data_IF_579702885820
#
_entry.id   IF_579702885820
#
_cell.length_a   1.000
_cell.length_b   1.000
_cell.length_c   1.000
_cell.angle_alpha   90.00
_cell.angle_beta   90.00
_cell.angle_gamma   90.00
#
_symmetry.space_group_name_H-M   'P 1'
#
loop_
_entity.id
_entity.type
_entity.pdbx_description
1 polymer ?
#
# COMPACT_ATOMS: atom_id res chain seq x y z
N UNK A 1 -12.12 -8.36 -16.75
CA UNK A 1 -10.63 -7.42 -17.33
C UNK A 1 -9.74 -8.04 -16.17
N UNK A 2 -8.40 -8.76 -17.04
CA UNK A 2 -7.13 -8.86 -17.05
C UNK A 2 -6.92 -8.24 -16.18
N UNK A 3 -6.69 -7.66 -15.02
CA UNK A 3 -6.58 -6.45 -14.27
C UNK A 3 -4.17 -6.56 -14.17
N UNK A 4 -4.07 -7.73 -13.62
CA UNK A 4 -2.68 -8.14 -13.70
C UNK A 4 -1.98 -7.85 -15.31
N UNK A 5 -2.37 -8.30 -16.02
CA UNK A 5 -1.73 -8.63 -17.39
C UNK A 5 -2.16 -7.91 -18.66
N UNK A 6 -1.58 -6.21 -18.73
CA UNK A 6 -2.20 -5.33 -19.46
C UNK A 6 -1.56 -6.00 -20.88
N UNK A 7 -0.83 -6.73 -21.21
CA UNK A 7 -0.60 -7.31 -22.74
C UNK A 7 -1.36 -8.12 -23.08
N UNK A 8 -2.13 -9.51 -21.85
CA UNK A 8 -2.95 -10.27 -22.26
C UNK A 8 -4.72 -9.74 -22.32
N UNK A 9 -4.74 -8.06 -21.38
CA UNK A 9 -5.56 -7.92 -21.61
C UNK A 9 -6.40 -6.94 -22.99
N UNK A 10 -5.19 -6.78 -23.34
CA UNK A 10 -5.00 -5.77 -24.63
C UNK A 10 -5.24 -6.89 -26.18
N UNK A 11 -4.06 -7.97 -25.92
CA UNK A 11 -4.09 -9.28 -26.90
C UNK A 11 -5.32 -9.37 -27.02
N UNK A 12 -6.44 -10.09 -25.66
CA UNK A 12 -7.61 -10.64 -25.86
C UNK A 12 -8.67 -9.92 -26.12
N UNK A 13 -8.85 -8.52 -25.69
CA UNK A 13 -9.89 -7.61 -25.75
C UNK A 13 -10.00 -5.99 -27.17
N UNK A 14 -8.87 -6.30 -27.21
CA UNK A 14 -8.43 -5.63 -27.96
C UNK A 14 -7.88 -3.67 -27.84
N UNK A 15 -7.49 -3.09 -28.68
CA UNK A 15 -7.17 -1.84 -27.78
C UNK A 15 -7.74 -0.85 -27.08
N UNK A 16 -9.41 -1.05 -28.29
CA UNK A 16 -9.92 0.26 -27.61
C UNK A 16 -11.13 -0.26 -26.36
N UNK A 17 -11.50 -1.57 -26.35
CA UNK A 17 -12.04 -2.09 -25.64
C UNK A 17 -11.35 -2.04 -24.03
N UNK A 18 -9.74 -2.93 -24.30
CA UNK A 18 -9.26 -2.93 -23.00
C UNK A 18 -9.10 -0.93 -22.33
N UNK A 19 -8.60 0.24 -23.13
CA UNK A 19 -8.71 1.41 -22.70
C UNK A 19 -9.54 1.95 -22.04
N UNK A 20 -10.74 1.20 -22.91
CA UNK A 20 -12.32 1.94 -22.24
C UNK A 20 -12.56 0.98 -20.93
N UNK A 21 -12.17 -0.17 -21.11
CA UNK A 21 -11.98 -0.94 -19.41
C UNK A 21 -11.48 -0.27 -18.26
N UNK A 22 -10.53 -0.27 -18.72
CA UNK A 22 -9.30 1.16 -18.19
C UNK A 22 -9.92 2.46 -17.22
N UNK A 23 -10.44 3.54 -18.10
CA UNK A 23 -10.76 4.63 -17.87
C UNK A 23 -11.50 4.29 -16.55
N UNK A 24 -12.55 3.80 -15.95
CA UNK A 24 -13.00 4.24 -14.94
C UNK A 24 -11.69 3.78 -13.12
N UNK A 25 -11.43 3.03 -13.87
CA UNK A 25 -9.83 2.77 -12.69
C UNK A 25 -9.07 3.90 -12.67
N UNK A 26 -8.87 5.26 -13.61
CA UNK A 26 -8.26 6.04 -13.63
C UNK A 26 -9.09 7.05 -12.92
N UNK A 27 -9.85 7.29 -12.92
CA UNK A 27 -10.50 8.50 -12.38
C UNK A 27 -10.57 8.08 -10.69
N UNK A 28 -9.96 8.95 -9.94
CA UNK A 28 -10.93 9.38 -8.51
C UNK A 28 -11.61 10.40 -8.04
N UNK A 29 -12.83 10.34 -8.37
CA UNK A 29 -13.39 11.64 -7.37
C UNK A 29 -13.20 12.19 -6.08
N UNK A 30 -12.90 13.57 -5.86
CA UNK A 30 -13.22 14.31 -5.04
C UNK A 30 -14.46 13.83 -4.06
N UNK A 31 -14.06 13.46 -3.05
CA UNK A 31 -15.52 12.97 -1.93
C UNK A 31 -16.59 14.41 -2.12
N UNK A 32 -17.92 14.44 -1.63
CA UNK A 32 -18.75 15.25 -1.18
C UNK A 32 -18.18 16.38 -0.22
N UNK A 33 -18.28 17.36 -0.59
CA UNK A 33 -17.91 18.32 0.29
C UNK A 33 -16.53 19.21 0.37
N UNK A 34 -15.77 18.19 -0.14
CA UNK A 34 -14.15 18.35 -0.58
C UNK A 34 -13.70 19.91 -0.80
N UNK A 35 -12.92 20.53 0.04
CA UNK A 35 -12.58 22.30 -0.05
C UNK A 35 -11.48 22.33 0.32
N UNK A 36 -10.79 23.46 0.48
CA UNK A 36 -9.48 23.97 1.25
C UNK A 36 -9.88 24.50 2.16
N UNK A 37 -10.99 24.59 2.35
CA UNK A 37 -11.64 25.12 3.75
C UNK A 37 -11.55 23.85 4.73
N UNK A 38 -12.83 22.80 4.07
CA UNK A 38 -12.61 21.27 4.67
C UNK A 38 -11.24 20.73 5.37
N UNK A 39 -10.09 20.95 4.39
CA UNK A 39 -9.36 20.75 4.87
C UNK A 39 -8.39 21.28 5.65
N UNK A 40 -8.42 22.82 5.79
CA UNK A 40 -8.11 23.34 6.96
C UNK A 40 -8.57 22.97 7.93
N UNK A 41 -10.14 22.71 8.07
CA UNK A 41 -10.74 22.50 9.45
C UNK A 41 -10.38 20.85 9.87
N UNK A 42 -9.80 19.83 9.13
CA UNK A 42 -9.14 18.91 10.07
C UNK A 42 -8.26 18.92 10.79
N UNK A 43 -8.60 18.92 12.14
CA UNK A 43 -7.81 18.56 13.31
C UNK A 43 -6.67 17.59 12.87
N UNK A 44 -5.43 18.61 13.15
CA UNK A 44 -4.37 17.19 12.63
C UNK A 44 -4.22 16.99 14.44
N UNK A 45 -4.22 15.84 14.69
CA UNK A 45 -3.87 14.91 15.77
C UNK A 45 -2.19 15.57 16.07
N UNK A 46 -2.22 15.95 17.45
CA UNK A 46 -0.85 16.43 18.44
C UNK A 46 -0.09 15.01 18.66
N UNK A 47 0.44 14.89 17.34
CA UNK A 47 1.96 13.88 17.66
C UNK A 47 2.93 14.31 18.38
N UNK A 48 2.93 14.06 19.23
CA UNK A 48 3.72 14.69 19.86
C UNK A 48 5.17 13.25 19.94
N UNK A 49 5.71 13.41 18.46
CA UNK A 49 7.09 12.07 17.95
C UNK A 49 8.12 12.94 18.76
N UNK A 50 8.35 11.89 19.53
CA UNK A 50 9.96 12.29 19.94
C UNK A 50 10.97 11.92 19.36
N UNK A 51 11.29 12.60 18.22
CA UNK A 51 12.72 12.66 17.14
C UNK A 51 13.75 12.15 18.22
N UNK A 52 14.86 11.29 18.28
CA UNK A 52 15.91 10.80 19.05
C UNK A 52 16.98 12.04 18.90
N UNK A 53 17.75 12.08 19.09
CA UNK A 53 19.03 12.68 19.35
C UNK A 53 19.97 12.09 18.46
N UNK A 54 19.81 11.13 18.29
CA UNK A 54 20.69 10.01 17.31
C UNK A 54 19.37 9.73 16.19
N UNK A 55 20.21 10.08 14.97
CA UNK A 55 19.24 9.24 14.09
C UNK A 55 19.61 8.02 13.59
N UNK A 56 19.11 7.14 13.47
CA UNK A 56 18.84 5.51 13.27
C UNK A 56 18.78 5.46 11.41
N UNK A 57 19.23 4.81 11.47
CA UNK A 57 19.45 3.77 9.59
C UNK A 57 17.91 3.11 10.60
N UNK A 58 17.33 3.30 8.92
CA UNK A 58 15.98 2.44 9.14
C UNK A 58 16.37 1.15 8.01
N UNK A 59 16.29 0.06 8.31
CA UNK A 59 15.71 -1.05 7.11
C UNK A 59 14.37 -1.44 7.15
N UNK A 60 13.82 -1.80 6.25
CA UNK A 60 12.47 -2.08 6.35
C UNK A 60 12.70 -3.04 5.14
N UNK A 61 11.92 -4.31 5.32
CA UNK A 61 11.89 -5.76 4.64
C UNK A 61 10.49 -5.82 4.35
N UNK A 62 10.22 -5.98 3.39
CA UNK A 62 8.77 -6.51 2.74
C UNK A 62 9.70 -7.80 2.47
N UNK A 63 8.92 -8.95 3.09
CA UNK A 63 9.08 -10.09 2.87
C UNK A 63 7.81 -10.91 1.88
N UNK A 64 8.02 -10.96 0.70
CA UNK A 64 7.06 -12.13 -0.41
C UNK A 64 6.33 -12.69 0.28
N UNK A 65 5.32 -12.68 -0.15
CA UNK A 65 3.51 -13.93 0.41
C UNK A 65 4.28 -14.14 2.07
N UNK A 66 5.05 -13.15 2.84
CA UNK A 66 4.79 -13.92 4.02
C UNK A 66 3.82 -13.32 5.48
N UNK A 67 3.19 -14.61 5.86
CA UNK A 67 2.60 -14.79 6.54
C UNK A 67 2.74 -15.69 7.90
N UNK A 68 1.88 -16.14 8.74
CA UNK A 68 2.34 -16.73 9.69
C UNK A 68 0.97 -17.76 9.74
N UNK A 69 1.52 -19.43 9.28
CA UNK A 69 0.93 -20.12 8.72
C UNK A 69 0.32 -21.36 9.77
N UNK A 70 0.43 -21.21 10.87
CA UNK A 70 0.01 -21.76 12.21
C UNK A 70 -1.67 -21.08 12.50
N UNK A 71 -1.60 -20.01 11.91
CA UNK A 71 -3.17 -19.42 12.35
C UNK A 71 -4.09 -19.98 10.76
N UNK A 72 -3.97 -20.79 10.00
CA UNK A 72 -4.60 -21.83 9.42
C UNK A 72 -5.61 -22.52 10.53
N UNK A 73 -6.98 -22.22 10.31
CA UNK A 73 -7.61 -23.05 11.21
C UNK A 73 -7.42 -25.24 11.06
N UNK A 74 -7.30 -25.94 11.75
CA UNK A 74 -7.06 -27.09 11.35
C UNK A 74 -5.98 -28.21 10.57
N UNK A 75 -4.92 -26.77 10.90
CA UNK A 75 -3.44 -27.24 10.56
C UNK A 75 -2.46 -26.79 11.73
N UNK A 76 -1.72 -28.01 11.91
CA UNK A 76 -0.69 -28.54 12.60
C UNK A 76 0.72 -28.53 12.12
N UNK A 77 1.42 -27.57 12.29
CA UNK A 77 2.84 -27.46 12.00
C UNK A 77 4.19 -27.70 12.63
N UNK A 78 5.01 -28.47 12.97
CA UNK A 78 6.20 -29.13 13.56
C UNK A 78 7.08 -30.00 12.96
N UNK A 79 8.27 -28.92 13.00
CA UNK A 79 8.31 -27.71 14.21
C UNK A 79 7.87 -26.50 13.57
N UNK A 80 7.79 -25.45 14.70
CA UNK A 80 7.29 -23.75 14.22
C UNK A 80 8.41 -23.57 13.03
N UNK A 81 7.46 -22.99 11.86
CA UNK A 81 7.87 -22.35 10.51
C UNK A 81 8.71 -21.27 10.93
N UNK A 82 8.03 -20.57 12.11
CA UNK A 82 8.77 -19.08 11.94
C UNK A 82 8.96 -18.42 13.59
N UNK A 83 9.95 -19.46 14.03
CA UNK A 83 9.72 -19.13 15.23
C UNK A 83 11.03 -18.07 15.94
N UNK A 84 11.96 -17.23 15.01
CA UNK A 84 12.68 -16.27 15.02
C UNK A 84 12.09 -15.38 15.24
N UNK A 85 11.06 -14.91 14.05
CA UNK A 85 9.89 -14.13 13.54
C UNK A 85 8.87 -13.99 14.74
N UNK A 86 8.30 -15.27 15.04
CA UNK A 86 7.47 -15.21 16.59
C UNK A 86 7.98 -14.67 17.77
N UNK A 87 9.50 -14.78 18.11
CA UNK A 87 9.68 -14.60 19.35
C UNK A 87 10.12 -12.82 19.29
N UNK A 88 10.23 -12.32 17.48
CA UNK A 88 10.90 -10.89 17.68
C UNK A 88 9.73 -9.92 16.97
N UNK A 89 8.55 -10.79 17.03
CA UNK A 89 7.23 -9.67 16.70
C UNK A 89 6.52 -9.27 17.58
N UNK A 90 6.14 -7.02 17.29
CA UNK A 90 5.93 -7.01 18.45
C UNK A 90 4.65 -6.47 18.03
N UNK A 91 4.05 -6.68 16.98
CA UNK A 91 2.99 -6.61 16.37
C UNK A 91 2.19 -7.15 15.27
N UNK A 92 1.09 -6.57 14.63
CA UNK A 92 0.32 -7.02 13.17
C UNK A 92 0.59 -6.10 12.33
N UNK A 93 0.69 -6.40 10.98
CA UNK A 93 0.16 -5.69 9.73
C UNK A 93 -1.21 -6.29 9.16
N UNK A 94 -1.83 -5.11 8.65
CA UNK A 94 -3.21 -6.23 8.13
C UNK A 94 -2.62 -5.29 6.68
N UNK A 95 -3.17 -6.74 5.58
CA UNK A 95 -2.55 -6.36 4.13
C UNK A 95 -3.62 -5.93 3.33
N UNK A 96 -3.77 -5.04 2.85
CA UNK A 96 -4.56 -4.71 1.91
C UNK A 96 -4.94 -5.68 0.93
N UNK A 97 -4.39 -6.27 0.43
CA UNK A 97 -4.04 -7.39 -0.60
C UNK A 97 -3.64 -8.61 -0.55
N UNK A 98 -4.35 -9.85 -1.08
CA UNK A 98 -3.72 -11.19 -0.93
C UNK A 98 -3.65 -11.72 -2.14
N UNK A 99 -2.73 -12.84 -2.28
CA UNK A 99 -2.33 -13.36 -3.15
C UNK A 99 -1.31 -12.18 -4.17
N UNK A 100 -1.15 -11.16 -4.43
CA UNK A 100 -0.37 -10.37 -5.35
C UNK A 100 -0.35 -9.33 -5.14
N UNK A 101 -0.57 -8.31 -6.01
CA UNK A 101 -0.41 -7.03 -5.75
C UNK A 101 0.76 -6.16 -4.77
N UNK A 102 2.15 -7.12 -4.30
CA UNK A 102 2.92 -5.98 -3.68
C UNK A 102 3.06 -4.49 -3.69
N UNK A 103 3.32 -3.88 -4.73
CA UNK A 103 3.33 -2.67 -5.06
C UNK A 103 2.32 -1.80 -4.20
N UNK A 104 1.03 -2.65 -4.44
CA UNK A 104 0.14 -1.79 -3.06
C UNK A 104 0.26 -1.71 -1.81
N UNK A 105 0.71 -2.53 -1.41
CA UNK A 105 1.59 -2.63 0.08
C UNK A 105 2.55 -1.58 0.29
N UNK A 106 3.07 -1.70 -0.60
CA UNK A 106 4.41 -0.99 -0.24
C UNK A 106 4.29 0.48 -0.75
N UNK A 107 3.14 0.97 -1.73
CA UNK A 107 2.18 2.38 -1.52
C UNK A 107 1.87 2.55 -0.50
N UNK A 108 1.15 1.83 -0.01
CA UNK A 108 0.47 2.48 1.71
C UNK A 108 1.53 2.42 2.78
N UNK A 109 2.46 1.18 2.96
CA UNK A 109 3.90 1.44 3.93
C UNK A 109 4.41 2.58 3.56
N UNK A 110 4.68 3.49 2.16
CA UNK A 110 5.71 4.39 2.15
C UNK A 110 5.37 5.70 1.98
N UNK A 111 3.73 6.05 1.57
CA UNK A 111 2.93 7.01 1.69
C UNK A 111 2.20 7.55 2.34
N UNK A 112 1.45 6.56 3.43
CA UNK A 112 0.51 6.44 4.27
C UNK A 112 -1.28 6.84 3.44
N UNK A 113 -1.16 6.13 2.27
CA UNK A 113 -2.16 6.45 1.54
C UNK A 113 -2.92 5.27 1.44
N UNK A 114 -3.99 5.30 2.16
CA UNK A 114 -4.60 3.96 1.97
C UNK A 114 -4.94 3.80 0.42
N UNK A 115 -5.30 2.32 -0.03
CA UNK A 115 -6.05 2.13 -0.81
C UNK A 115 -7.62 1.19 -0.99
N UNK A 116 -7.69 1.58 0.21
CA UNK A 116 -9.10 1.41 0.76
C UNK A 116 -10.02 2.64 -0.06
N UNK A 117 -9.59 3.63 -0.53
CA UNK A 117 -10.06 4.86 -0.90
C UNK A 117 -9.90 5.02 -2.58
N UNK A 118 -9.24 4.16 -3.57
CA UNK A 118 -8.92 3.93 -4.50
C UNK A 118 -10.17 2.84 -4.89
N UNK A 119 -10.51 2.87 -6.59
CA UNK A 119 -11.12 2.12 -7.07
C UNK A 119 -10.68 0.31 -7.01
N UNK A 120 -11.31 -0.42 -6.92
CA UNK A 120 -11.20 -1.93 -6.79
C UNK A 120 -9.76 -2.48 -8.03
N UNK A 121 -8.66 -3.32 -7.58
CA UNK A 121 -7.68 -3.29 -8.94
C UNK A 121 -7.15 -2.25 -9.25
N UNK A 122 -6.81 -1.10 -8.57
CA UNK A 122 -6.42 -0.07 -8.58
C UNK A 122 -4.44 -0.20 -8.66
N UNK A 123 -3.64 0.35 -8.76
CA UNK A 123 -1.86 -0.36 -8.73
C UNK A 123 -1.72 1.42 -9.00
N UNK A 124 -1.10 2.00 -7.58
CA UNK A 124 -0.89 3.13 -7.22
C UNK A 124 -0.04 4.05 -8.12
N UNK A 125 0.91 3.45 -8.25
CA UNK A 125 2.38 3.83 -8.79
C UNK A 125 2.35 3.66 -9.86
N UNK A 126 0.96 2.99 -11.13
CA UNK A 126 1.20 2.84 -12.81
C UNK A 126 -0.37 3.74 -12.94
N UNK A 127 -1.18 4.32 -12.27
CA UNK A 127 -2.35 4.90 -12.06
C UNK A 127 -2.08 6.71 -11.33
N UNK A 128 -1.57 6.74 -10.79
CA UNK A 128 -1.70 8.01 -9.64
C UNK A 128 -0.39 8.94 -9.17
N UNK A 129 0.88 7.57 -9.06
CA UNK A 129 2.18 8.33 -8.52
C UNK A 129 2.68 9.35 -10.01
N UNK A 130 2.39 9.88 -10.13
CA UNK A 130 2.74 11.20 -11.73
C UNK A 130 3.39 12.20 -11.26
N UNK A 131 3.71 12.83 -9.75
CA UNK A 131 4.39 13.87 -9.88
C UNK A 131 4.86 13.54 -8.54
N UNK A 132 6.28 14.20 -8.09
CA UNK A 132 6.58 14.10 -6.19
C UNK A 132 5.37 13.81 -5.27
N UNK A 133 5.43 13.30 -4.75
CA UNK A 133 4.48 11.94 -4.04
C UNK A 133 4.70 12.51 -2.29
N UNK A 134 4.31 12.98 -1.46
CA UNK A 134 4.49 12.68 0.25
C UNK A 134 4.75 11.25 0.12
N UNK A 135 5.90 11.02 0.71
CA UNK A 135 6.56 9.50 1.35
C UNK A 135 7.50 9.45 2.47
N UNK A 136 7.48 8.53 3.36
CA UNK A 136 8.64 8.19 3.83
C UNK A 136 9.85 8.21 3.38
N UNK A 137 10.27 8.09 2.49
CA UNK A 137 11.81 8.32 1.64
C UNK A 137 11.73 10.15 1.35
N UNK A 138 10.97 10.69 1.26
CA UNK A 138 10.79 12.38 0.64
C UNK A 138 10.95 12.91 2.27
N UNK A 139 10.11 12.40 3.50
CA UNK A 139 10.59 12.80 4.72
C UNK A 139 11.88 12.74 5.30
N UNK A 140 12.22 11.29 4.97
CA UNK A 140 13.77 10.80 5.49
C UNK A 140 14.59 11.59 5.08
N UNK A 141 14.61 12.26 3.68
CA UNK A 141 15.60 12.95 2.73
C UNK A 141 15.50 14.67 3.34
N UNK A 142 14.55 15.02 3.75
CA UNK A 142 14.12 16.33 4.46
C UNK A 142 14.85 16.62 5.79
N UNK A 143 15.34 15.13 6.53
CA UNK A 143 15.68 15.22 7.48
C UNK A 143 17.21 14.83 7.68
N UNK A 144 17.90 14.99 6.42
CA UNK A 144 19.42 14.65 6.27
C UNK A 144 19.70 13.12 6.24
#
# INVERSE_FOLDING_TARGET
>A
PIMWDQKENYASNGFALAFALNVPMAHVSAPSGYSDKAIAAIERPQVTASVPDEKPDIIVVMSESFWDPTKLPGVTITPDPIPNVRALRSGYMFSPEFGGMTANIEFEALTGFSNAFLPAGSIPYQQYVRTPTPSLATFLKSEG
#
